data_IF_249267007362
#
_entry.id   IF_249267007362
#
_cell.length_a   1.000
_cell.length_b   1.000
_cell.length_c   1.000
_cell.angle_alpha   90.00
_cell.angle_beta   90.00
_cell.angle_gamma   90.00
#
_symmetry.space_group_name_H-M   'P 1'
#
loop_
_entity.id
_entity.type
_entity.pdbx_description
1 polymer ?
#
# COMPACT_ATOMS: atom_id res chain seq x y z
N UNK A 1 -20.55 -15.78 -8.58
CA UNK A 1 -20.38 -15.31 -9.97
C UNK A 1 -19.69 -14.09 -9.86
N UNK A 2 -18.39 -13.50 -9.64
CA UNK A 2 -17.89 -12.14 -9.84
C UNK A 2 -18.30 -11.11 -10.94
N UNK A 3 -18.95 -10.08 -10.52
CA UNK A 3 -19.60 -9.47 -11.27
C UNK A 3 -18.83 -8.86 -12.44
N UNK A 4 -19.18 -8.29 -13.76
CA UNK A 4 -18.21 -7.19 -14.84
C UNK A 4 -17.63 -6.18 -14.03
N UNK A 5 -18.20 -5.30 -12.83
CA UNK A 5 -17.47 -4.71 -12.03
C UNK A 5 -16.35 -4.94 -10.99
N UNK A 6 -16.59 -6.48 -10.85
CA UNK A 6 -15.32 -6.59 -9.71
C UNK A 6 -13.85 -7.16 -10.71
N UNK A 7 -14.69 -7.78 -11.85
CA UNK A 7 -13.46 -8.06 -13.05
C UNK A 7 -12.42 -6.72 -13.46
N UNK A 8 -13.52 -5.86 -13.87
CA UNK A 8 -13.10 -4.08 -14.33
C UNK A 8 -11.89 -3.54 -12.77
N UNK A 9 -12.29 -3.98 -11.59
CA UNK A 9 -11.79 -3.72 -10.10
C UNK A 9 -10.06 -4.63 -9.81
N UNK A 10 -10.19 -5.64 -10.25
CA UNK A 10 -9.19 -6.52 -10.09
C UNK A 10 -8.08 -6.04 -11.55
N UNK A 11 -8.86 -5.88 -12.91
CA UNK A 11 -7.69 -5.69 -13.68
C UNK A 11 -7.24 -3.96 -13.57
N UNK A 12 -8.05 -2.96 -12.78
CA UNK A 12 -7.47 -1.65 -12.96
C UNK A 12 -6.39 -1.79 -11.28
N UNK A 13 -6.76 -2.47 -10.67
CA UNK A 13 -5.36 -3.18 -9.77
C UNK A 13 -4.46 -3.40 -10.15
N UNK A 14 -4.59 -3.99 -11.35
CA UNK A 14 -3.32 -5.02 -11.99
C UNK A 14 -2.56 -3.95 -12.67
N UNK A 15 -3.10 -3.23 -13.38
CA UNK A 15 -2.60 -2.14 -14.40
C UNK A 15 -2.09 -0.85 -13.15
N UNK A 16 -2.84 -0.72 -12.22
CA UNK A 16 -2.01 -0.02 -10.92
C UNK A 16 -0.72 -0.43 -10.24
N UNK A 17 -1.01 -1.86 -9.98
CA UNK A 17 0.00 -2.71 -9.44
C UNK A 17 1.50 -2.81 -10.69
N UNK A 18 1.17 -2.63 -11.96
CA UNK A 18 1.96 -3.16 -12.82
C UNK A 18 3.01 -1.69 -13.55
N UNK A 19 2.46 -0.41 -13.31
CA UNK A 19 2.55 1.13 -13.63
C UNK A 19 3.43 1.65 -12.35
N UNK A 20 2.54 1.49 -11.23
CA UNK A 20 3.53 2.00 -10.42
C UNK A 20 3.68 1.07 -8.89
N UNK A 21 3.41 0.16 -9.20
CA UNK A 21 3.75 -0.87 -7.70
C UNK A 21 5.76 -0.66 -8.41
N UNK A 22 5.82 -0.76 -6.59
CA UNK A 22 7.71 -1.11 -6.43
C UNK A 22 7.65 -2.26 -5.42
N UNK A 23 8.78 -2.49 -5.70
CA UNK A 23 9.29 -3.81 -4.05
C UNK A 23 9.08 -3.44 -3.35
N UNK A 24 8.68 -3.81 -2.24
CA UNK A 24 9.22 -3.54 -0.86
C UNK A 24 9.17 -4.52 0.30
N UNK A 25 10.30 -4.96 0.93
CA UNK A 25 10.69 -5.72 1.70
C UNK A 25 10.14 -5.35 3.29
N UNK A 26 9.30 -6.41 3.82
CA UNK A 26 8.69 -6.10 5.01
C UNK A 26 9.04 -7.69 5.87
N UNK A 27 9.77 -7.26 6.90
CA UNK A 27 10.47 -8.75 7.87
C UNK A 27 10.90 -9.45 6.63
N UNK A 28 11.66 -9.45 5.64
CA UNK A 28 12.44 -9.90 5.14
C UNK A 28 11.53 -10.54 3.77
N UNK A 29 10.37 -10.17 3.77
CA UNK A 29 9.50 -11.16 2.94
C UNK A 29 8.95 -9.77 1.67
N UNK A 30 9.40 -9.95 0.36
CA UNK A 30 8.94 -9.43 -0.91
C UNK A 30 7.17 -9.05 -1.07
N UNK A 31 6.90 -7.89 -1.06
CA UNK A 31 5.87 -7.53 -1.50
C UNK A 31 5.69 -6.73 -2.53
N UNK A 32 4.19 -6.24 -3.38
CA UNK A 32 4.37 -5.08 -4.33
C UNK A 32 3.58 -4.01 -3.46
N UNK A 33 3.81 -2.90 -3.56
CA UNK A 33 3.39 -1.61 -3.01
C UNK A 33 3.37 -0.53 -3.40
N UNK A 34 3.02 0.23 -3.80
CA UNK A 34 2.47 1.74 -4.59
C UNK A 34 2.42 2.85 -3.44
N UNK A 35 3.26 3.60 -3.48
CA UNK A 35 3.37 4.95 -3.10
C UNK A 35 2.25 6.01 -2.70
N UNK A 36 1.22 5.92 -1.61
CA UNK A 36 -0.06 6.66 -1.62
C UNK A 36 0.15 8.07 -1.59
N UNK A 37 -0.21 8.85 -2.18
CA UNK A 37 0.03 10.31 -2.02
C UNK A 37 -1.23 10.82 -1.79
N UNK A 38 -1.39 11.45 -0.81
CA UNK A 38 -2.91 12.01 -0.42
C UNK A 38 -3.26 12.76 -1.37
N UNK A 39 -4.29 12.39 -2.02
CA UNK A 39 -4.82 13.99 -2.70
C UNK A 39 -5.52 14.69 -1.64
N UNK A 40 -4.89 16.22 -1.42
CA UNK A 40 -5.01 17.01 -0.21
C UNK A 40 -6.72 17.52 0.04
N UNK A 41 -7.74 16.87 -1.30
CA UNK A 41 -9.15 17.43 -1.63
C UNK A 41 -9.97 17.04 -0.29
N UNK A 42 -9.42 16.27 0.80
CA UNK A 42 -9.88 16.51 2.33
C UNK A 42 -9.66 17.10 3.60
N UNK A 43 -9.23 17.88 3.22
CA UNK A 43 -8.79 19.14 4.01
C UNK A 43 -7.35 18.78 5.06
N UNK A 44 -6.78 19.91 5.63
CA UNK A 44 -6.08 19.84 6.24
C UNK A 44 -5.00 18.94 7.26
N UNK A 45 -4.67 17.55 7.11
CA UNK A 45 -3.73 16.78 8.19
C UNK A 45 -2.29 16.14 7.10
N UNK A 46 -1.92 16.91 6.29
CA UNK A 46 -0.54 16.10 5.93
C UNK A 46 0.47 16.25 7.10
N UNK A 47 0.27 14.68 7.87
CA UNK A 47 1.57 14.59 8.27
C UNK A 47 2.79 14.11 7.36
N UNK A 48 3.53 14.39 7.14
CA UNK A 48 4.92 14.11 6.53
C UNK A 48 5.31 12.01 6.16
N UNK A 49 4.34 11.52 6.79
CA UNK A 49 4.68 10.51 6.42
C UNK A 49 4.70 9.83 5.34
N UNK A 50 5.48 8.65 4.77
CA UNK A 50 5.66 7.64 3.70
C UNK A 50 3.99 6.90 4.39
N UNK A 51 3.61 6.60 3.24
CA UNK A 51 2.22 5.73 2.75
C UNK A 51 1.97 5.05 1.60
N UNK A 52 2.07 3.25 2.22
CA UNK A 52 1.78 2.61 1.10
C UNK A 52 1.05 1.78 1.01
N UNK A 53 0.35 2.02 -0.55
CA UNK A 53 -1.07 0.67 -0.37
C UNK A 53 -0.45 -0.37 -0.62
N UNK A 54 -0.97 -1.28 -0.69
CA UNK A 54 -0.67 -3.10 -0.95
C UNK A 54 -1.07 -3.26 -1.80
N UNK A 55 -0.55 -3.79 -2.67
CA UNK A 55 -1.11 -5.06 -3.91
C UNK A 55 -0.93 -6.34 -3.95
N UNK A 56 -0.17 -7.02 -2.97
CA UNK A 56 -0.02 -8.26 -2.48
C UNK A 56 -1.06 -8.69 -1.25
N UNK A 57 -2.13 -9.54 -2.13
CA UNK A 57 -3.21 -10.05 -1.75
C UNK A 57 -2.92 -10.45 0.19
N UNK A 58 -1.76 -11.48 -0.30
CA UNK A 58 -1.23 -12.20 1.38
C UNK A 58 -1.00 -11.16 2.13
N UNK A 59 -0.41 -10.10 2.02
CA UNK A 59 -0.07 -9.07 3.31
C UNK A 59 -1.15 -8.95 4.05
N UNK A 60 -0.60 -9.34 5.27
CA UNK A 60 -1.19 -8.48 6.58
C UNK A 60 -0.40 -7.59 7.46
N UNK A 61 -1.05 -6.43 7.86
CA UNK A 61 0.19 -5.77 8.98
C UNK A 61 0.08 -5.76 9.92
N UNK A 62 0.84 -5.78 10.61
CA UNK A 62 1.38 -6.16 12.13
C UNK A 62 2.11 -4.73 12.83
N UNK A 63 1.93 -4.54 14.17
CA UNK A 63 3.20 -3.12 14.43
C UNK A 63 4.00 -3.76 14.45
N UNK A 64 4.84 -2.64 14.38
CA UNK A 64 6.48 -2.75 14.52
C UNK A 64 7.17 -3.56 13.08
N UNK A 65 6.17 -4.10 12.08
CA UNK A 65 6.86 -4.24 10.91
C UNK A 65 8.24 -3.85 10.84
N UNK A 66 9.62 -4.34 9.93
CA UNK A 66 10.43 -3.75 9.74
C UNK A 66 10.18 -3.54 7.84
N UNK A 67 10.36 -2.61 7.50
CA UNK A 67 10.29 -2.47 6.37
C UNK A 67 11.14 -1.05 5.19
N UNK A 68 11.86 -2.14 4.66
CA UNK A 68 12.59 -1.54 3.48
C UNK A 68 11.95 -1.26 2.34
N UNK A 69 11.84 0.35 2.06
CA UNK A 69 11.19 0.70 1.14
C UNK A 69 12.18 1.79 0.08
N UNK A 70 12.47 2.19 -0.81
CA UNK A 70 13.44 2.55 -1.91
C UNK A 70 14.74 2.70 -1.36
N UNK A 71 15.15 1.98 -0.40
CA UNK A 71 16.44 1.75 0.13
C UNK A 71 16.80 2.44 1.45
N UNK A 72 15.84 2.78 2.16
CA UNK A 72 15.41 3.53 3.59
C UNK A 72 14.48 2.12 4.49
N UNK A 73 14.92 2.50 5.65
CA UNK A 73 14.57 1.44 6.39
C UNK A 73 13.46 2.19 7.28
N UNK A 74 12.07 2.15 7.44
CA UNK A 74 11.19 2.28 8.45
C UNK A 74 10.17 1.28 9.06
N UNK A 75 9.46 1.81 9.52
CA UNK A 75 8.51 0.22 11.10
C UNK A 75 7.27 0.91 10.24
N UNK A 76 6.24 -0.23 10.64
CA UNK A 76 4.90 0.21 10.54
C UNK A 76 3.82 0.56 11.53
N UNK A 77 3.24 1.76 11.49
CA UNK A 77 3.17 2.47 13.01
C UNK A 77 1.70 2.59 12.90
N UNK A 78 0.93 2.62 11.62
CA UNK A 78 -0.42 2.43 11.40
C UNK A 78 -0.55 2.14 10.12
N UNK A 79 -2.22 1.36 10.08
CA UNK A 79 -2.82 0.49 8.54
C UNK A 79 -4.28 1.03 8.67
N UNK A 80 -4.78 1.31 7.60
CA UNK A 80 -6.13 1.07 7.23
C UNK A 80 -6.97 0.45 6.25
N UNK A 81 -7.70 0.26 5.57
CA UNK A 81 -8.34 -0.48 4.30
C UNK A 81 -8.81 0.71 3.32
N UNK A 82 -8.57 0.45 1.93
CA UNK A 82 -8.62 1.27 1.32
C UNK A 82 -9.03 0.63 0.50
N UNK A 83 -9.82 0.53 -0.59
CA UNK A 83 -10.73 -0.68 -1.20
C UNK A 83 -10.45 -2.34 -1.62
N UNK A 84 -10.41 -2.39 -0.15
CA UNK A 84 -10.20 -4.16 0.31
C UNK A 84 -8.92 -4.07 0.18
N UNK A 85 -7.96 -3.35 -0.09
CA UNK A 85 -6.25 -3.67 0.25
C UNK A 85 -5.76 -2.83 1.67
N UNK A 86 -4.64 -3.28 1.84
CA UNK A 86 -3.92 -2.25 3.24
C UNK A 86 -3.07 -1.39 2.47
N UNK A 87 -3.54 0.06 3.13
CA UNK A 87 -2.82 1.49 3.36
C UNK A 87 -1.76 1.22 4.48
N UNK A 88 -0.48 1.14 4.51
CA UNK A 88 0.63 1.47 5.83
C UNK A 88 0.90 2.25 5.75
N UNK A 89 0.82 3.24 6.92
CA UNK A 89 2.11 4.08 7.39
C UNK A 89 2.96 3.70 7.99
N UNK A 90 4.02 4.18 7.33
CA UNK A 90 5.20 4.31 7.33
C UNK A 90 6.26 5.87 8.55
N UNK A 91 7.15 5.50 9.39
CA UNK A 91 7.96 6.27 10.00
C UNK A 91 9.40 5.87 10.26
#
# INVERSE_FOLDING_TARGET
MANPFDRLSTRMDEVTAARFGRPVLIDGAEYVAAEATFMAELGALSGEGTHLIMFSPQYRPARKQAVLWRGQDFTVTRWQRVNGKYQISLE
#
